data_IF_567674173363
#
_entry.id   IF_567674173363
#
_cell.length_a   1.000
_cell.length_b   1.000
_cell.length_c   1.000
_cell.angle_alpha   90.00
_cell.angle_beta   90.00
_cell.angle_gamma   90.00
#
_symmetry.space_group_name_H-M   'P 1'
#
loop_
_entity.id
_entity.type
_entity.pdbx_description
1 polymer ?
#
# COMPACT_ATOMS: atom_id res chain seq x y z
N UNK A 1 -48.05 39.00 24.82
CA UNK A 1 -47.02 38.42 24.40
C UNK A 1 -46.46 37.78 25.59
N UNK A 2 -47.23 36.75 26.18
CA UNK A 2 -46.61 36.03 27.30
C UNK A 2 -45.11 35.31 27.58
N UNK A 3 -44.15 35.99 27.95
CA UNK A 3 -42.76 35.81 28.26
C UNK A 3 -42.02 34.58 28.34
N UNK A 4 -43.37 34.22 29.38
CA UNK A 4 -43.33 32.67 30.12
C UNK A 4 -43.36 31.72 29.58
N UNK A 5 -44.35 31.43 28.25
CA UNK A 5 -44.51 31.10 27.31
C UNK A 5 -43.14 30.85 26.11
N UNK A 6 -42.57 31.75 25.86
CA UNK A 6 -41.45 31.88 25.17
C UNK A 6 -40.35 31.16 26.15
N UNK A 7 -40.16 31.51 27.22
CA UNK A 7 -38.62 31.05 28.13
C UNK A 7 -39.01 29.32 28.12
N UNK A 8 -40.49 28.70 28.47
CA UNK A 8 -40.80 27.45 28.63
C UNK A 8 -40.39 26.38 27.04
N UNK A 9 -40.19 27.59 26.17
CA UNK A 9 -40.19 26.57 24.73
C UNK A 9 -38.44 27.06 24.19
N UNK A 10 -37.86 27.53 24.70
CA UNK A 10 -36.12 27.93 24.76
C UNK A 10 -35.98 27.06 25.69
N UNK A 11 -36.47 26.67 26.68
CA UNK A 11 -35.66 25.42 27.92
C UNK A 11 -36.26 24.73 27.39
N UNK A 12 -36.90 24.05 26.96
CA UNK A 12 -37.01 22.59 26.05
C UNK A 12 -36.48 22.49 24.43
N UNK A 13 -36.53 23.76 23.85
CA UNK A 13 -35.43 23.59 22.80
C UNK A 13 -33.86 23.00 23.27
N UNK A 14 -33.66 24.41 24.47
CA UNK A 14 -31.66 23.51 24.56
C UNK A 14 -31.90 22.13 25.27
N UNK A 15 -32.52 21.65 26.04
CA UNK A 15 -32.44 20.55 26.05
C UNK A 15 -32.34 19.48 25.28
N UNK A 16 -33.65 19.53 23.69
CA UNK A 16 -32.96 18.77 22.99
C UNK A 16 -31.82 18.89 22.25
N UNK A 17 -31.39 19.95 22.26
CA UNK A 17 -30.14 20.42 21.38
C UNK A 17 -29.09 19.55 22.19
N UNK A 18 -29.09 19.88 23.79
CA UNK A 18 -27.99 18.83 24.57
C UNK A 18 -28.07 17.71 24.60
N UNK A 19 -29.38 17.06 24.59
CA UNK A 19 -29.83 15.28 24.29
C UNK A 19 -28.97 14.84 22.75
N UNK A 20 -29.46 15.76 21.50
CA UNK A 20 -29.03 15.63 20.18
C UNK A 20 -27.69 15.28 20.43
N UNK A 21 -26.72 16.33 20.68
CA UNK A 21 -25.59 16.60 20.64
C UNK A 21 -24.37 15.44 21.71
N UNK A 22 -25.44 15.05 23.00
CA UNK A 22 -24.92 14.18 24.01
C UNK A 22 -25.46 12.96 23.06
N UNK A 23 -26.00 12.23 22.35
CA UNK A 23 -26.59 11.35 21.20
C UNK A 23 -25.22 11.27 20.06
N UNK A 24 -24.96 12.18 19.60
CA UNK A 24 -24.24 12.59 18.59
C UNK A 24 -22.73 11.86 18.81
N UNK A 25 -21.99 12.29 20.26
CA UNK A 25 -21.33 11.63 20.90
C UNK A 25 -21.06 10.22 21.57
N UNK A 26 -22.31 9.72 21.47
CA UNK A 26 -22.77 8.65 21.87
C UNK A 26 -22.59 7.67 20.77
N UNK A 27 -23.24 7.77 19.31
CA UNK A 27 -23.65 7.38 18.19
C UNK A 27 -22.67 7.05 17.43
N UNK A 28 -21.61 7.94 17.66
CA UNK A 28 -20.24 7.74 16.98
C UNK A 28 -20.41 6.13 17.15
N UNK A 29 -20.58 5.39 15.69
CA UNK A 29 -19.89 3.98 15.46
C UNK A 29 -18.35 4.18 15.59
N UNK A 30 -18.06 3.25 16.94
CA UNK A 30 -16.84 3.08 16.92
C UNK A 30 -16.23 2.48 16.21
N UNK A 31 -15.43 2.97 15.15
CA UNK A 31 -14.91 2.57 13.88
C UNK A 31 -13.91 1.65 14.55
N UNK A 32 -14.07 0.41 14.65
CA UNK A 32 -13.26 -0.69 15.47
C UNK A 32 -11.89 -0.81 15.17
N UNK A 33 -11.48 0.16 15.41
CA UNK A 33 -9.55 0.44 14.78
C UNK A 33 -8.94 -0.39 14.87
N UNK A 34 -9.63 -1.90 15.63
CA UNK A 34 -8.57 -3.38 15.56
C UNK A 34 -8.71 -4.32 13.96
N UNK A 35 -9.86 -3.84 13.48
CA UNK A 35 -10.20 -4.29 12.23
C UNK A 35 -9.53 -3.50 11.04
N UNK A 36 -9.35 -2.42 11.10
CA UNK A 36 -9.07 -1.36 10.51
C UNK A 36 -7.46 -1.39 9.85
N UNK A 37 -6.38 -1.56 11.31
CA UNK A 37 -5.36 -1.71 11.29
C UNK A 37 -4.47 -3.27 10.77
N UNK A 38 -5.59 -4.19 11.04
CA UNK A 38 -5.28 -5.62 10.83
C UNK A 38 -5.48 -5.92 9.07
N UNK A 39 -6.58 -5.24 8.74
CA UNK A 39 -6.59 -5.41 6.70
C UNK A 39 -5.54 -4.28 6.16
N UNK A 40 -5.24 -3.22 6.69
CA UNK A 40 -4.53 -2.46 6.47
C UNK A 40 -2.68 -3.30 6.47
N UNK A 41 -2.36 -3.73 7.83
CA UNK A 41 -0.92 -4.56 7.64
C UNK A 41 -1.02 -5.57 6.93
N UNK A 42 -2.52 -6.10 6.71
CA UNK A 42 -2.19 -6.98 5.84
C UNK A 42 -2.08 -6.76 4.54
N UNK A 43 -2.25 -6.16 3.72
CA UNK A 43 -1.79 -5.53 2.82
C UNK A 43 -0.55 -5.44 2.61
N UNK A 44 0.10 -4.70 3.42
CA UNK A 44 1.61 -4.36 3.58
C UNK A 44 2.67 -5.29 3.56
N UNK A 45 2.28 -6.65 4.55
CA UNK A 45 2.96 -7.79 4.53
C UNK A 45 2.79 -8.68 3.13
N UNK A 46 1.72 -8.51 2.89
CA UNK A 46 1.84 -9.05 1.21
C UNK A 46 2.63 -8.42 0.42
N UNK A 47 2.81 -7.30 0.69
CA UNK A 47 3.75 -6.10 -0.38
C UNK A 47 4.90 -6.68 0.13
N UNK A 48 5.39 -6.82 0.85
CA UNK A 48 6.98 -6.61 1.65
C UNK A 48 7.24 -8.54 1.14
N UNK A 49 6.11 -9.00 0.98
CA UNK A 49 6.45 -10.57 0.35
C UNK A 49 6.70 -10.81 -0.94
N UNK A 50 5.71 -10.07 -1.66
CA UNK A 50 6.17 -9.78 -3.28
C UNK A 50 7.57 -9.17 -3.61
N UNK A 51 7.75 -8.22 -2.90
CA UNK A 51 8.99 -7.45 -3.01
C UNK A 51 10.38 -8.51 -2.55
N UNK A 52 10.26 -9.22 -1.49
CA UNK A 52 11.28 -10.19 -1.35
C UNK A 52 11.10 -11.87 -2.87
N UNK A 53 10.01 -11.91 -2.94
CA UNK A 53 9.67 -12.57 -4.27
C UNK A 53 10.86 -12.39 -5.30
N UNK A 54 10.75 -11.00 -5.85
CA UNK A 54 10.96 -9.69 -7.02
C UNK A 54 12.29 -10.58 -6.88
N UNK A 55 12.91 -9.66 -5.27
CA UNK A 55 14.27 -9.73 -5.37
C UNK A 55 14.70 -10.61 -5.56
N UNK A 56 14.81 -11.76 -4.73
CA UNK A 56 15.22 -13.13 -5.42
C UNK A 56 14.96 -13.25 -6.71
N UNK A 57 14.02 -12.97 -7.35
CA UNK A 57 13.72 -13.24 -8.91
C UNK A 57 14.92 -12.66 -9.82
N UNK A 58 15.30 -10.87 -9.50
CA UNK A 58 15.93 -10.45 -9.93
C UNK A 58 17.87 -10.90 -9.72
N UNK A 59 18.15 -11.17 -8.24
CA UNK A 59 19.55 -11.80 -8.08
C UNK A 59 19.57 -13.43 -9.00
N UNK A 60 18.96 -14.33 -9.31
CA UNK A 60 18.76 -15.59 -9.80
C UNK A 60 19.49 -14.96 -11.27
N UNK A 61 18.37 -13.57 -11.92
CA UNK A 61 18.08 -13.71 -13.28
C UNK A 61 19.97 -12.84 -13.86
N UNK A 62 19.99 -12.21 -13.25
CA UNK A 62 21.52 -11.16 -12.75
C UNK A 62 22.14 -12.30 -12.83
N UNK A 63 22.38 -13.43 -12.29
CA UNK A 63 23.35 -14.90 -12.17
C UNK A 63 23.30 -15.44 -13.84
N UNK A 64 22.18 -15.22 -14.20
CA UNK A 64 21.89 -16.31 -15.02
C UNK A 64 22.35 -15.70 -16.46
N UNK A 65 22.00 -14.03 -16.56
CA UNK A 65 22.79 -13.07 -17.77
C UNK A 65 24.59 -13.21 -17.76
N UNK A 66 24.88 -12.80 -16.51
CA UNK A 66 26.60 -13.22 -16.44
C UNK A 66 27.12 -14.21 -17.06
N UNK A 67 26.26 -15.28 -16.60
CA UNK A 67 26.58 -16.41 -16.90
C UNK A 67 26.99 -16.73 -18.55
N UNK A 68 25.41 -16.18 -19.20
CA UNK A 68 25.37 -16.21 -20.30
C UNK A 68 26.81 -15.40 -21.29
N UNK A 69 27.05 -14.26 -20.53
CA UNK A 69 27.87 -13.92 -20.89
C UNK A 69 29.41 -13.74 -20.66
N UNK A 70 29.63 -14.98 -20.23
CA UNK A 70 30.83 -15.27 -20.00
C UNK A 70 31.56 -14.68 -18.76
N UNK A 71 31.00 -14.74 -17.86
CA UNK A 71 31.75 -14.18 -16.88
C UNK A 71 32.61 -12.70 -16.22
N UNK A 72 31.89 -11.83 -17.19
CA UNK A 72 32.43 -10.27 -17.08
C UNK A 72 32.47 -9.99 -15.54
N UNK A 73 34.13 -9.33 -15.77
CA UNK A 73 34.77 -8.87 -14.44
C UNK A 73 33.17 -7.64 -13.71
N UNK A 74 32.79 -7.10 -14.64
CA UNK A 74 31.46 -6.10 -14.21
C UNK A 74 30.42 -7.07 -13.93
N UNK A 75 29.68 -8.15 -14.23
CA UNK A 75 28.79 -8.92 -13.85
C UNK A 75 29.09 -9.87 -12.49
N UNK A 76 29.77 -9.58 -12.79
CA UNK A 76 30.79 -10.66 -11.11
C UNK A 76 30.81 -9.41 -10.46
N UNK A 77 30.93 -7.81 -10.25
CA UNK A 77 30.75 -6.95 -9.00
C UNK A 77 29.36 -6.63 -9.38
N UNK A 78 28.56 -6.70 -10.17
CA UNK A 78 26.98 -6.12 -9.66
C UNK A 78 26.36 -7.76 -9.30
N UNK A 79 26.69 -8.84 -9.54
CA UNK A 79 26.20 -10.23 -8.60
C UNK A 79 26.76 -9.86 -6.72
N UNK A 80 27.73 -9.23 -6.41
CA UNK A 80 28.48 -9.68 -5.22
C UNK A 80 27.92 -8.19 -4.53
N UNK A 81 27.57 -7.06 -5.32
CA UNK A 81 26.82 -5.93 -4.98
C UNK A 81 25.56 -6.18 -4.23
N UNK A 82 24.62 -6.82 -5.60
CA UNK A 82 23.60 -7.42 -5.37
C UNK A 82 23.26 -8.27 -4.43
N UNK A 83 23.91 -9.35 -3.79
CA UNK A 83 23.90 -9.71 -2.77
C UNK A 83 24.23 -9.29 -1.36
N UNK A 84 25.25 -8.42 -1.39
CA UNK A 84 25.97 -7.36 0.04
C UNK A 84 24.07 -6.80 0.10
N UNK A 85 23.42 -6.26 -1.00
CA UNK A 85 22.21 -5.28 -0.84
C UNK A 85 21.56 -6.39 0.28
N UNK A 86 21.07 -7.50 -0.52
CA UNK A 86 19.89 -7.79 -0.10
C UNK A 86 20.31 -8.84 1.34
N UNK A 87 21.88 -9.30 1.41
CA UNK A 87 22.01 -9.41 3.17
C UNK A 87 21.66 -8.62 4.16
N UNK A 88 22.11 -7.55 3.66
CA UNK A 88 22.11 -6.33 4.92
C UNK A 88 20.61 -5.27 4.82
N UNK A 89 19.60 -5.68 3.83
CA UNK A 89 18.60 -5.35 3.67
C UNK A 89 17.29 -6.57 4.78
N UNK A 90 17.57 -8.09 4.39
CA UNK A 90 17.10 -9.07 5.11
C UNK A 90 17.50 -8.59 6.81
N UNK A 91 18.76 -8.21 6.88
CA UNK A 91 19.11 -7.89 8.67
C UNK A 91 18.60 -6.88 8.74
N UNK A 92 18.25 -5.70 8.48
CA UNK A 92 17.12 -4.72 8.83
C UNK A 92 15.52 -5.42 8.89
N UNK A 93 15.03 -6.37 8.02
CA UNK A 93 14.04 -6.71 7.67
C UNK A 93 13.99 -7.40 9.37
N UNK A 94 14.46 -8.42 9.36
CA UNK A 94 14.57 -9.52 10.14
C UNK A 94 14.57 -8.73 12.18
N UNK A 95 15.25 -7.72 11.59
CA UNK A 95 14.81 -6.64 13.49
C UNK A 95 13.43 -6.04 13.86
N UNK A 96 13.06 -5.64 12.40
CA UNK A 96 11.75 -5.19 12.43
C UNK A 96 10.53 -6.48 12.45
N UNK A 97 10.52 -7.49 12.05
CA UNK A 97 10.18 -8.67 12.37
C UNK A 97 10.36 -9.20 13.65
N UNK A 98 11.39 -9.52 14.06
CA UNK A 98 11.45 -9.63 15.62
C UNK A 98 10.92 -8.48 16.90
N UNK A 99 10.82 -7.44 16.20
CA UNK A 99 9.55 -6.08 17.00
C UNK A 99 8.43 -6.68 16.91
N UNK A 100 7.80 -6.71 15.77
CA UNK A 100 6.66 -6.73 14.96
C UNK A 100 6.09 -8.47 15.96
N UNK A 101 6.77 -9.55 16.32
CA UNK A 101 6.68 -10.35 17.18
C UNK A 101 6.48 -10.42 18.46
N UNK A 102 6.78 -9.12 19.48
CA UNK A 102 6.93 -8.88 20.09
C UNK A 102 6.07 -8.49 20.96
N UNK A 103 5.60 -7.18 20.03
CA UNK A 103 4.24 -6.58 19.53
C UNK A 103 3.16 -7.22 19.93
N UNK A 104 3.17 -8.60 18.87
CA UNK A 104 1.73 -9.55 18.65
C UNK A 104 1.58 -9.98 19.75
N UNK A 105 2.71 -10.43 20.50
CA UNK A 105 2.75 -10.70 21.83
C UNK A 105 1.60 -10.22 22.81
N UNK A 106 1.47 -8.82 23.21
CA UNK A 106 1.21 -8.18 23.70
C UNK A 106 -0.36 -7.96 23.48
N UNK A 107 -1.05 -7.95 24.90
CA UNK A 107 -2.72 -7.49 25.07
C UNK A 107 -3.07 -6.25 24.06
N UNK A 108 -3.76 -6.66 23.42
CA UNK A 108 -4.36 -5.59 21.96
C UNK A 108 -4.64 -4.11 22.79
N UNK A 109 -4.89 -3.64 23.86
CA UNK A 109 -4.69 -2.57 24.42
C UNK A 109 -4.09 -2.14 25.55
N UNK A 110 -3.46 -2.82 25.03
CA UNK A 110 -2.31 -1.99 26.24
C UNK A 110 -0.93 -0.74 25.52
N UNK A 111 -1.55 0.60 25.68
CA UNK A 111 -0.53 1.14 25.38
C UNK A 111 0.67 1.34 26.23
N UNK A 112 0.55 1.25 27.54
CA UNK A 112 1.91 1.53 28.42
C UNK A 112 2.61 0.44 28.48
N UNK A 113 2.36 -1.10 27.64
CA UNK A 113 3.16 -1.95 27.13
C UNK A 113 3.72 -1.77 26.47
N UNK A 114 3.85 -1.47 25.47
CA UNK A 114 3.82 -1.12 23.85
C UNK A 114 5.17 0.04 23.89
N UNK A 115 4.46 1.30 25.28
CA UNK A 115 5.86 2.55 25.10
C UNK A 115 6.88 2.19 25.89
N UNK A 116 6.52 0.57 26.64
CA UNK A 116 7.59 0.15 27.88
C UNK A 116 8.78 -0.64 26.76
N UNK A 117 7.93 -1.34 25.82
CA UNK A 117 8.97 -2.58 25.10
C UNK A 117 9.56 -1.40 23.95
N UNK A 118 8.99 -0.39 23.18
CA UNK A 118 9.55 0.35 22.57
C UNK A 118 10.83 1.18 22.66
N UNK A 119 10.14 2.08 23.91
CA UNK A 119 10.93 3.17 24.18
C UNK A 119 11.62 3.02 25.41
N UNK A 120 11.56 2.42 26.49
CA UNK A 120 12.38 2.39 27.86
C UNK A 120 13.14 1.42 27.86
N UNK A 121 13.03 0.01 27.22
CA UNK A 121 13.63 -1.08 26.44
C UNK A 121 14.79 -1.03 25.24
N UNK A 122 14.02 0.20 24.98
CA UNK A 122 15.08 0.77 23.55
C UNK A 122 14.83 0.38 22.04
N UNK A 123 14.02 -0.64 22.50
CA UNK A 123 14.07 -0.96 21.14
C UNK A 123 13.32 -0.37 19.73
N UNK A 124 13.04 0.58 19.95
CA UNK A 124 12.40 1.63 18.64
C UNK A 124 14.11 2.34 18.69
N UNK A 125 14.86 2.88 19.73
CA UNK A 125 15.82 3.42 19.19
C UNK A 125 16.90 2.80 18.32
N UNK A 126 17.06 1.24 18.76
CA UNK A 126 17.65 0.20 18.09
C UNK A 126 17.28 0.03 16.59
N UNK A 127 16.11 0.21 16.59
CA UNK A 127 15.39 0.11 14.77
C UNK A 127 15.82 1.47 14.12
N UNK A 128 15.86 2.85 14.82
CA UNK A 128 16.19 3.85 14.34
C UNK A 128 17.62 3.89 14.16
N UNK A 129 18.41 3.74 14.73
CA UNK A 129 20.13 3.22 14.74
C UNK A 129 19.98 2.16 13.32
N UNK A 130 19.47 1.32 12.99
CA UNK A 130 19.83 0.35 12.16
C UNK A 130 19.16 1.10 10.58
N UNK A 131 17.89 1.74 10.71
CA UNK A 131 17.57 2.27 9.70
C UNK A 131 18.49 3.48 9.10
N UNK A 132 19.10 3.95 9.56
CA UNK A 132 19.49 5.13 9.42
C UNK A 132 20.98 4.97 9.11
N UNK A 133 21.18 4.18 9.55
CA UNK A 133 22.37 3.08 8.95
C UNK A 133 22.17 2.32 7.77
N UNK A 134 21.41 2.23 7.31
CA UNK A 134 21.02 1.02 6.60
C UNK A 134 21.08 2.11 4.95
N UNK A 135 20.16 2.90 5.69
CA UNK A 135 19.89 4.40 4.79
C UNK A 135 21.52 5.07 4.10
N UNK A 136 22.06 4.93 5.12
CA UNK A 136 23.45 6.12 4.96
C UNK A 136 24.12 5.13 4.06
N UNK A 137 24.43 3.72 4.36
CA UNK A 137 25.28 2.64 3.68
C UNK A 137 24.87 2.69 2.31
N UNK A 138 23.57 2.58 1.86
CA UNK A 138 22.75 2.86 0.66
C UNK A 138 23.19 3.73 -0.31
N UNK A 139 23.22 5.04 0.62
CA UNK A 139 23.83 6.58 -0.17
C UNK A 139 24.82 6.51 -0.30
N UNK A 140 25.93 6.01 0.37
CA UNK A 140 27.38 5.79 0.17
C UNK A 140 27.40 4.37 -0.94
N UNK A 141 27.68 3.50 -0.52
CA UNK A 141 27.78 2.38 -1.47
C UNK A 141 27.32 1.99 -2.99
N UNK A 142 26.04 2.99 -3.05
CA UNK A 142 25.00 2.71 -4.15
C UNK A 142 25.19 4.40 -5.04
N UNK A 143 26.03 5.32 -4.32
CA UNK A 143 26.19 6.74 -5.30
C UNK A 143 26.51 6.58 -6.92
N UNK A 144 26.91 5.31 -7.21
CA UNK A 144 27.46 5.40 -8.57
C UNK A 144 26.00 4.77 -9.63
N UNK A 145 25.23 4.32 -8.89
CA UNK A 145 24.11 3.89 -9.21
C UNK A 145 22.56 5.36 -9.44
N UNK A 146 22.82 5.84 -8.00
CA UNK A 146 21.62 7.23 -8.01
C UNK A 146 21.90 8.21 -8.18
N UNK A 147 21.27 9.20 -8.39
CA UNK A 147 21.29 10.43 -8.70
C UNK A 147 20.71 11.60 -7.50
N UNK A 148 19.91 10.74 -6.81
CA UNK A 148 19.56 11.13 -5.73
C UNK A 148 19.56 10.60 -4.29
N UNK A 149 19.37 11.54 -3.23
CA UNK A 149 19.76 10.18 -2.20
C UNK A 149 18.61 9.75 -1.31
N UNK A 150 18.59 8.56 -0.99
CA UNK A 150 17.33 8.20 -0.36
C UNK A 150 17.04 8.74 1.03
N UNK A 151 15.92 8.96 1.14
CA UNK A 151 15.33 10.03 2.38
C UNK A 151 15.79 8.83 3.67
N UNK A 152 15.62 9.71 4.70
CA UNK A 152 16.19 8.91 6.22
C UNK A 152 14.80 8.61 6.15
N UNK A 153 14.87 6.58 6.64
CA UNK A 153 13.46 6.39 7.26
C UNK A 153 13.15 6.97 8.94
N UNK A 154 14.10 7.37 9.41
CA UNK A 154 13.74 7.46 10.68
C UNK A 154 13.90 9.07 10.81
N UNK A 155 13.60 9.68 10.20
CA UNK A 155 13.83 10.94 10.27
C UNK A 155 12.23 11.93 10.42
N UNK A 156 12.47 13.21 10.88
CA UNK A 156 10.76 13.79 11.09
C UNK A 156 11.65 15.40 10.72
N UNK A 157 11.02 15.73 9.78
CA UNK A 157 11.14 17.45 9.26
C UNK A 157 9.98 18.08 10.53
N UNK A 158 10.94 19.32 11.48
CA UNK A 158 10.02 19.96 12.52
C UNK A 158 9.11 20.97 11.85
N UNK A 159 9.68 21.11 10.42
CA UNK A 159 8.71 22.49 9.79
C UNK A 159 7.04 21.72 9.40
N UNK A 160 6.98 20.58 9.85
CA UNK A 160 5.66 20.02 9.03
C UNK A 160 4.88 19.96 10.69
N UNK A 161 5.15 20.56 11.92
CA UNK A 161 4.73 20.13 12.80
C UNK A 161 3.64 21.01 13.26
N UNK A 162 3.26 22.34 12.26
CA UNK A 162 2.68 23.31 12.37
C UNK A 162 1.00 23.54 13.51
N UNK A 163 0.89 22.56 13.47
CA UNK A 163 -0.67 21.54 14.54
C UNK A 163 -0.48 21.47 15.60
N UNK A 164 0.52 20.68 16.02
CA UNK A 164 0.87 20.66 17.20
C UNK A 164 2.99 20.62 17.82
N UNK A 165 2.95 21.93 17.59
CA UNK A 165 4.04 22.37 18.05
C UNK A 165 5.18 21.71 19.38
N UNK A 166 4.45 20.96 19.86
CA UNK A 166 5.36 20.36 21.41
C UNK A 166 5.55 19.12 20.42
N UNK A 167 5.14 18.41 19.82
CA UNK A 167 5.86 16.99 18.61
C UNK A 167 7.25 17.08 18.59
N UNK A 168 7.63 19.16 17.62
CA UNK A 168 8.70 18.71 17.36
C UNK A 168 10.21 18.79 18.16
N UNK A 169 9.58 18.43 19.19
CA UNK A 169 10.67 18.68 20.28
C UNK A 169 11.04 16.91 20.85
N UNK A 170 10.09 16.01 20.14
CA UNK A 170 10.27 14.71 20.83
C UNK A 170 10.88 13.88 19.61
N UNK A 171 12.24 12.82 19.74
CA UNK A 171 12.61 12.29 19.36
C UNK A 171 11.65 11.05 18.08
N UNK A 172 12.07 10.51 17.27
CA UNK A 172 11.33 9.72 16.32
C UNK A 172 11.08 8.63 17.01
N UNK A 173 12.04 7.69 18.17
CA UNK A 173 11.11 6.58 18.47
C UNK A 173 9.84 7.12 20.03
N UNK A 174 9.87 8.42 20.45
CA UNK A 174 9.17 9.15 21.40
C UNK A 174 7.73 9.55 20.25
N UNK A 175 8.01 9.89 19.29
CA UNK A 175 6.51 10.68 18.39
C UNK A 175 5.74 8.89 18.07
N UNK A 176 6.55 7.99 17.72
CA UNK A 176 6.08 6.91 16.83
C UNK A 176 5.03 6.16 17.85
N UNK A 177 6.05 6.09 18.60
CA UNK A 177 5.56 4.91 19.31
C UNK A 177 5.12 5.11 21.19
N UNK A 178 5.11 6.46 21.86
CA UNK A 178 4.53 6.79 23.11
C UNK A 178 3.38 6.93 23.74
N UNK A 179 2.34 6.34 22.44
CA UNK A 179 1.31 6.31 23.28
C UNK A 179 0.27 5.29 22.65
N UNK A 180 1.21 4.53 21.43
CA UNK A 180 0.56 3.65 20.25
C UNK A 180 0.11 2.12 20.89
N UNK A 181 -0.87 1.49 20.31
CA UNK A 181 -1.20 0.15 20.11
C UNK A 181 -0.40 -0.71 19.72
N UNK A 182 -0.31 -2.50 20.29
CA UNK A 182 0.85 -3.21 19.85
C UNK A 182 0.32 -2.96 18.28
N UNK A 183 -1.29 -3.09 17.87
CA UNK A 183 -1.69 -3.36 16.47
C UNK A 183 -1.00 -2.15 15.37
N UNK A 184 -0.98 -0.64 16.14
CA UNK A 184 -0.77 0.49 15.35
C UNK A 184 0.85 0.75 15.20
N UNK A 185 1.66 0.10 16.46
CA UNK A 185 3.10 0.13 16.09
C UNK A 185 3.44 -1.50 15.06
N UNK A 186 2.67 -2.27 15.23
CA UNK A 186 3.23 -3.32 14.10
C UNK A 186 2.86 -2.87 12.93
N UNK A 187 1.69 -1.82 12.55
CA UNK A 187 1.70 -1.48 11.37
C UNK A 187 2.74 -0.26 10.83
N UNK A 188 3.38 0.42 11.87
CA UNK A 188 4.28 1.41 11.32
C UNK A 188 5.32 0.62 11.07
N UNK A 189 5.96 -0.42 11.51
CA UNK A 189 6.96 -1.26 11.46
C UNK A 189 6.97 -1.40 9.98
N UNK A 190 5.76 -2.14 9.57
CA UNK A 190 5.55 -3.04 8.38
C UNK A 190 5.31 -1.88 7.43
N UNK A 191 4.87 -0.15 7.43
CA UNK A 191 4.85 0.86 6.38
C UNK A 191 6.71 1.10 6.29
N UNK A 192 7.23 0.70 7.84
CA UNK A 192 8.74 0.99 7.60
C UNK A 192 9.81 -0.48 6.60
N UNK A 193 9.29 -1.33 6.65
CA UNK A 193 9.39 -2.52 5.89
C UNK A 193 9.52 -2.23 4.11
N UNK A 194 7.77 -1.82 4.32
CA UNK A 194 7.66 -1.68 2.38
C UNK A 194 8.67 -0.43 2.17
N UNK A 195 8.99 0.60 2.77
CA UNK A 195 9.75 1.53 2.50
C UNK A 195 11.20 0.86 2.31
N UNK A 196 11.72 0.03 2.88
CA UNK A 196 13.33 -0.86 2.47
C UNK A 196 13.27 -1.76 1.52
N UNK A 197 11.86 -2.35 1.23
CA UNK A 197 11.92 -2.99 0.30
C UNK A 197 11.78 -1.90 -1.43
N UNK A 198 11.30 -1.15 -1.09
CA UNK A 198 11.67 -0.08 -2.24
C UNK A 198 12.57 0.34 -2.86
N UNK A 199 13.51 0.69 -1.63
CA UNK A 199 14.80 1.50 -1.56
C UNK A 199 15.68 0.06 -2.23
N UNK A 200 15.49 -1.08 -1.93
CA UNK A 200 15.98 -2.57 -2.54
C UNK A 200 15.38 -2.54 -3.98
N UNK A 201 14.75 -2.98 -3.68
CA UNK A 201 13.77 -3.13 -5.16
C UNK A 201 14.45 -2.16 -6.94
N UNK A 202 14.51 -0.53 -6.19
CA UNK A 202 15.23 0.68 -6.47
C UNK A 202 16.84 0.16 -7.42
N UNK A 203 17.49 -0.07 -6.73
CA UNK A 203 18.59 -0.66 -6.44
C UNK A 203 19.05 -1.87 -7.38
N UNK A 204 18.28 -2.84 -6.73
CA UNK A 204 17.86 -3.91 -8.12
C UNK A 204 17.80 -3.67 -9.36
N UNK A 205 16.88 -3.09 -9.35
CA UNK A 205 16.73 -2.34 -11.26
C UNK A 205 17.83 -2.04 -11.70
N UNK A 206 18.88 -1.53 -10.96
CA UNK A 206 19.72 -0.49 -11.75
C UNK A 206 20.94 -1.86 -11.81
N UNK A 207 21.01 -2.58 -10.75
CA UNK A 207 22.20 -3.26 -10.76
C UNK A 207 21.87 -4.69 -11.94
N UNK A 208 20.55 -4.92 -12.19
CA UNK A 208 20.09 -6.13 -12.99
C UNK A 208 20.24 -5.50 -14.15
N UNK A 209 19.72 -4.15 -14.65
CA UNK A 209 19.32 -3.71 -15.47
C UNK A 209 20.01 -2.97 -16.47
N UNK A 210 21.19 -2.25 -16.01
CA UNK A 210 22.12 -1.59 -17.22
C UNK A 210 21.81 -0.78 -17.78
N UNK A 211 20.56 -0.57 -18.29
CA UNK A 211 19.66 0.26 -19.16
C UNK A 211 18.24 -0.05 -18.53
N UNK A 212 17.58 0.82 -18.53
CA UNK A 212 15.71 0.80 -18.18
C UNK A 212 15.03 0.31 -18.80
N UNK A 213 15.29 -0.51 -19.58
CA UNK A 213 14.67 -1.71 -20.53
C UNK A 213 13.84 -2.28 -20.09
N UNK A 214 14.38 -3.14 -19.20
CA UNK A 214 13.76 -4.64 -18.78
C UNK A 214 12.77 -4.33 -17.44
N UNK A 215 12.54 -3.00 -16.81
CA UNK A 215 11.16 -3.32 -16.20
C UNK A 215 10.05 -3.53 -16.50
N UNK A 216 9.43 -4.22 -16.20
CA UNK A 216 8.00 -3.81 -16.24
C UNK A 216 6.96 -3.22 -15.19
N UNK A 217 7.44 -2.01 -16.14
CA UNK A 217 6.80 -0.65 -15.36
C UNK A 217 5.43 -0.81 -15.74
N UNK A 218 4.32 -0.57 -14.81
CA UNK A 218 2.80 0.13 -15.77
C UNK A 218 3.55 1.42 -15.89
N UNK A 219 3.55 1.52 -17.09
CA UNK A 219 3.36 2.91 -17.42
C UNK A 219 2.02 4.05 -17.50
N UNK A 220 1.12 3.65 -17.26
CA UNK A 220 -0.17 4.32 -17.69
C UNK A 220 -0.63 3.40 -16.29
N UNK A 221 -1.30 4.64 -15.48
CA UNK A 221 -1.71 4.49 -14.18
C UNK A 221 -3.46 5.55 -14.43
N UNK A 222 -4.31 5.04 -13.93
CA UNK A 222 -5.22 5.85 -13.93
C UNK A 222 -6.12 5.08 -12.71
N UNK A 223 -7.11 6.24 -11.68
CA UNK A 223 -7.65 5.75 -10.91
C UNK A 223 -9.11 5.88 -11.07
N UNK A 224 -9.96 4.42 -11.00
CA UNK A 224 -11.15 4.40 -11.41
C UNK A 224 -12.03 4.24 -9.86
N UNK A 225 -13.34 4.30 -10.36
CA UNK A 225 -13.98 4.09 -9.41
C UNK A 225 -15.54 3.32 -10.02
N UNK A 226 -15.43 1.84 -9.34
CA UNK A 226 -16.86 0.96 -9.85
C UNK A 226 -17.80 1.19 -9.06
N UNK A 227 -18.72 1.56 -9.22
CA UNK A 227 -19.98 1.52 -8.57
C UNK A 227 -21.49 0.93 -8.72
N UNK A 228 -21.44 -0.57 -8.00
CA UNK A 228 -22.32 -1.11 -8.09
C UNK A 228 -24.02 -0.50 -8.48
N UNK A 229 -24.34 0.60 -7.85
CA UNK A 229 -25.47 1.15 -7.71
C UNK A 229 -25.18 2.56 -7.83
N UNK A 230 -25.79 3.14 -8.72
CA UNK A 230 -25.96 4.73 -9.14
C UNK A 230 -26.80 5.57 -7.97
N UNK A 231 -27.79 5.19 -7.92
CA UNK A 231 -28.68 5.55 -7.18
C UNK A 231 -28.87 4.33 -5.58
N UNK A 232 -29.37 5.44 -5.35
CA UNK A 232 -29.15 4.39 -3.38
C UNK A 232 -30.54 5.53 -2.48
N UNK A 233 -31.56 4.87 -1.66
CA UNK A 233 -32.46 5.24 -1.22
C UNK A 233 -32.14 5.82 0.21
N UNK A 234 -32.72 6.79 0.96
CA UNK A 234 -31.87 7.71 2.30
C UNK A 234 -32.28 6.30 3.08
N UNK A 235 -31.18 6.03 3.96
CA UNK A 235 -31.10 4.64 4.94
C UNK A 235 -30.62 3.55 4.62
N UNK A 236 -30.17 3.47 3.01
CA UNK A 236 -29.45 2.15 2.83
C UNK A 236 -27.97 2.49 2.32
N UNK A 237 -26.78 1.44 2.65
CA UNK A 237 -25.44 1.78 2.74
C UNK A 237 -24.77 1.87 1.35
N UNK A 238 -24.15 3.20 1.13
CA UNK A 238 -23.65 3.27 -0.47
C UNK A 238 -22.64 2.38 -0.45
N UNK A 239 -22.06 1.58 -1.28
CA UNK A 239 -20.67 0.70 -1.63
C UNK A 239 -20.23 1.07 -2.99
N UNK A 240 -19.07 1.56 -2.84
CA UNK A 240 -18.21 1.54 -4.69
C UNK A 240 -16.83 1.19 -3.89
N UNK A 241 -16.08 0.70 -5.04
CA UNK A 241 -14.60 -0.02 -5.08
C UNK A 241 -13.78 1.19 -5.74
N UNK A 242 -12.89 1.83 -5.19
CA UNK A 242 -12.09 2.88 -5.70
C UNK A 242 -10.89 2.20 -5.84
N UNK A 243 -10.16 1.70 -7.42
CA UNK A 243 -8.81 1.52 -7.59
C UNK A 243 -8.03 2.01 -8.35
N UNK A 244 -6.37 1.60 -8.45
CA UNK A 244 -5.75 2.26 -9.50
C UNK A 244 -5.60 1.27 -10.60
N UNK A 245 -6.24 1.17 -11.26
CA UNK A 245 -5.75 0.61 -13.21
C UNK A 245 -4.85 1.14 -13.22
N UNK A 246 -3.65 -0.10 -13.29
CA UNK A 246 -2.22 0.07 -14.38
C UNK A 246 -2.10 -0.76 -15.18
N UNK A 247 -1.85 -0.04 -16.52
CA UNK A 247 -1.31 -0.89 -17.43
C UNK A 247 0.36 -0.72 -18.55
N UNK A 248 0.44 -1.25 -18.87
CA UNK A 248 2.05 -1.63 -19.27
C UNK A 248 2.03 -1.59 -20.59
N UNK A 249 2.59 -0.62 -21.75
CA UNK A 249 2.55 -0.34 -22.83
C UNK A 249 3.74 -1.57 -23.53
N UNK A 250 4.27 -1.93 -22.61
CA UNK A 250 5.31 -3.00 -23.24
C UNK A 250 4.48 -4.45 -23.61
N UNK A 251 3.47 -4.56 -23.27
CA UNK A 251 2.49 -6.04 -23.77
C UNK A 251 1.61 -5.64 -24.75
N UNK A 252 1.66 -6.67 -25.56
CA UNK A 252 0.32 -6.54 -26.41
C UNK A 252 -0.93 -7.38 -26.30
N UNK A 253 -1.57 -6.08 -25.13
CA UNK A 253 -2.57 -6.80 -24.88
C UNK A 253 -4.12 -6.93 -25.47
N UNK A 254 -4.88 -7.93 -26.07
CA UNK A 254 -6.26 -7.97 -26.56
C UNK A 254 -7.38 -8.23 -26.12
N UNK A 255 -8.66 -7.46 -26.11
CA UNK A 255 -9.64 -7.68 -24.96
C UNK A 255 -10.55 -8.33 -26.09
N UNK A 256 -11.51 -9.20 -24.92
CA UNK A 256 -12.45 -9.74 -26.04
C UNK A 256 -13.76 -9.88 -25.32
N UNK A 257 -14.84 -9.38 -25.91
CA UNK A 257 -16.18 -9.39 -25.47
C UNK A 257 -17.08 -10.51 -25.97
N UNK A 258 -17.87 -11.70 -25.25
CA UNK A 258 -18.06 -12.93 -26.36
C UNK A 258 -17.54 -13.35 -27.18
N UNK A 259 -16.41 -13.57 -26.81
CA UNK A 259 -15.36 -14.02 -27.90
C UNK A 259 -15.25 -13.17 -29.26
N UNK A 260 -15.48 -11.94 -29.45
CA UNK A 260 -15.25 -11.08 -30.14
C UNK A 260 -14.15 -9.90 -29.72
N UNK A 261 -13.27 -9.67 -30.68
CA UNK A 261 -12.44 -8.39 -29.91
C UNK A 261 -12.84 -6.83 -30.03
N UNK A 262 -12.37 -6.68 -29.36
CA UNK A 262 -12.76 -4.84 -28.73
C UNK A 262 -11.96 -4.13 -28.88
N UNK A 263 -11.93 -2.91 -29.11
CA UNK A 263 -11.01 -2.01 -29.38
C UNK A 263 -10.20 -1.43 -27.74
N UNK A 264 -9.01 -1.74 -27.64
CA UNK A 264 -8.29 -1.01 -26.52
C UNK A 264 -7.52 -0.16 -26.96
N UNK A 265 -7.86 1.04 -25.56
CA UNK A 265 -7.19 2.27 -25.78
C UNK A 265 -6.68 2.49 -24.27
N UNK A 266 -5.03 2.27 -24.14
CA UNK A 266 -4.48 2.59 -23.07
C UNK A 266 -4.57 2.04 -21.99
N UNK A 267 -4.76 0.21 -22.89
CA UNK A 267 -5.29 -0.40 -21.80
C UNK A 267 -6.48 -0.93 -21.11
N UNK A 268 -7.28 -0.22 -21.58
CA UNK A 268 -8.89 0.40 -21.45
C UNK A 268 -9.62 -0.19 -22.56
N UNK A 269 -10.34 -1.51 -22.83
CA UNK A 269 -11.41 -1.50 -23.76
C UNK A 269 -12.91 -1.34 -22.90
N UNK A 270 -13.85 -0.89 -24.27
CA UNK A 270 -15.10 -0.54 -23.90
C UNK A 270 -16.09 -1.55 -24.59
N UNK A 271 -16.83 -1.84 -23.34
CA UNK A 271 -18.38 -2.58 -23.37
C UNK A 271 -19.58 -1.90 -23.97
N UNK A 272 -19.79 -1.89 -24.96
CA UNK A 272 -21.34 -1.02 -25.07
C UNK A 272 -22.42 -2.27 -25.85
N UNK A 273 -23.06 -1.79 -25.27
CA UNK A 273 -24.54 -2.83 -25.63
C UNK A 273 -25.67 -2.56 -25.23
N UNK A 274 -26.92 -2.30 -26.01
CA UNK A 274 -28.12 -2.44 -25.57
C UNK A 274 -29.56 -3.63 -25.06
N UNK A 275 -29.56 -3.48 -24.15
CA UNK A 275 -30.74 -4.44 -23.32
C UNK A 275 -32.08 -4.32 -24.25
N UNK A 276 -32.55 -5.66 -24.74
CA UNK A 276 -34.20 -5.21 -25.02
C UNK A 276 -35.18 -5.95 -24.25
N UNK A 277 -35.32 -7.12 -23.57
CA UNK A 277 -35.89 -7.92 -22.65
C UNK A 277 -35.36 -8.43 -21.48
N UNK A 278 -36.10 -7.69 -20.31
CA UNK A 278 -36.37 -8.50 -19.11
C UNK A 278 -35.47 -9.82 -18.67
N UNK A 279 -34.70 -9.92 -18.35
CA UNK A 279 -33.89 -11.50 -18.18
C UNK A 279 -32.79 -10.89 -17.39
N UNK A 280 -32.42 -12.25 -16.23
CA UNK A 280 -30.80 -12.25 -15.98
C UNK A 280 -30.19 -12.91 -17.21
N UNK A 281 -29.01 -12.27 -17.49
CA UNK A 281 -28.27 -12.62 -18.62
C UNK A 281 -26.52 -12.19 -17.80
N UNK A 282 -25.33 -13.02 -18.74
CA UNK A 282 -24.28 -12.74 -18.79
C UNK A 282 -23.65 -12.25 -20.09
N UNK A 283 -22.36 -11.63 -19.61
CA UNK A 283 -21.50 -11.30 -20.98
C UNK A 283 -19.97 -12.13 -20.54
N UNK A 284 -19.10 -12.70 -21.52
CA UNK A 284 -17.82 -13.42 -21.14
C UNK A 284 -17.09 -12.09 -21.52
N UNK A 285 -16.20 -12.21 -20.71
CA UNK A 285 -14.76 -10.67 -20.87
C UNK A 285 -13.66 -11.73 -21.11
N UNK A 286 -12.47 -11.56 -21.98
CA UNK A 286 -11.51 -12.41 -22.40
C UNK A 286 -10.50 -11.10 -22.37
N UNK A 287 -9.15 -11.50 -21.74
CA UNK A 287 -7.99 -10.49 -21.51
C UNK A 287 -7.10 -11.36 -21.80
N UNK A 288 -6.26 -11.12 -23.44
CA UNK A 288 -5.27 -11.77 -23.60
C UNK A 288 -3.50 -10.96 -23.91
N UNK A 289 -2.91 -11.23 -23.16
CA UNK A 289 -1.76 -10.43 -22.42
C UNK A 289 -0.41 -11.16 -23.53
N UNK A 290 0.60 -10.58 -24.30
CA UNK A 290 1.95 -11.24 -24.45
C UNK A 290 2.90 -10.47 -24.07
N UNK A 291 4.10 -10.51 -23.46
CA UNK A 291 4.98 -9.78 -23.36
C UNK A 291 5.52 -9.88 -24.18
N UNK A 292 6.68 -8.59 -24.60
CA UNK A 292 7.09 -8.81 -26.44
C UNK A 292 8.06 -9.18 -26.31
N UNK A 293 8.70 -10.13 -25.59
CA UNK A 293 10.00 -11.07 -25.10
C UNK A 293 9.76 -12.16 -25.40
N UNK A 294 8.63 -12.53 -25.21
CA UNK A 294 8.21 -14.42 -25.12
C UNK A 294 6.90 -14.23 -26.38
N UNK A 295 6.64 -15.85 -27.27
CA UNK A 295 5.81 -15.89 -27.99
C UNK A 295 4.51 -16.64 -27.38
N UNK A 296 4.16 -16.40 -25.91
CA UNK A 296 3.06 -17.96 -25.18
C UNK A 296 2.27 -16.25 -25.06
N UNK A 297 0.95 -16.57 -25.36
CA UNK A 297 -0.14 -15.76 -24.85
C UNK A 297 -0.67 -16.20 -23.30
N UNK A 298 -1.09 -15.37 -22.78
CA UNK A 298 -1.56 -15.55 -21.23
C UNK A 298 -3.09 -15.19 -21.57
N UNK A 299 -3.98 -16.30 -20.98
CA UNK A 299 -5.59 -15.52 -21.26
C UNK A 299 -6.52 -15.81 -20.17
N UNK A 300 -7.02 -14.72 -19.94
CA UNK A 300 -7.81 -14.86 -18.83
C UNK A 300 -8.92 -14.56 -18.84
N UNK A 301 -10.03 -15.44 -18.22
CA UNK A 301 -11.54 -15.47 -18.93
C UNK A 301 -12.63 -14.98 -17.55
N UNK A 302 -13.15 -13.85 -17.49
CA UNK A 302 -14.94 -14.06 -17.09
C UNK A 302 -15.96 -14.07 -17.45
N UNK A 303 -16.47 -14.17 -16.69
CA UNK A 303 -18.18 -14.40 -16.60
C UNK A 303 -18.82 -13.34 -15.96
N UNK A 304 -19.17 -12.29 -16.77
CA UNK A 304 -20.14 -11.05 -15.62
C UNK A 304 -21.99 -10.93 -15.87
N UNK A 305 -22.47 -11.28 -14.86
CA UNK A 305 -23.87 -11.49 -14.80
C UNK A 305 -24.26 -9.94 -14.77
N UNK A 306 -25.41 -10.11 -15.24
CA UNK A 306 -26.54 -8.54 -15.18
C UNK A 306 -28.03 -8.71 -15.27
N UNK A 307 -28.76 -7.65 -14.81
CA UNK A 307 -29.80 -8.11 -14.35
C UNK A 307 -30.88 -6.75 -15.10
N UNK A 308 -31.94 -6.92 -15.98
CA UNK A 308 -32.52 -6.07 -17.15
C UNK A 308 -33.88 -5.91 -16.08
N UNK A 309 -33.69 -4.82 -15.48
CA UNK A 309 -35.30 -4.43 -14.89
C UNK A 309 -36.00 -4.06 -15.64
N UNK A 310 -37.41 -3.75 -14.99
CA UNK A 310 -38.39 -3.06 -16.04
C UNK A 310 -38.01 -1.80 -16.39
N UNK A 311 -38.33 -0.85 -16.98
CA UNK A 311 -38.35 0.69 -17.16
C UNK A 311 -39.77 0.94 -16.24
#
# INVERSE_FOLDING_TARGET
MNWRIIYYIYEGLAILIILLVSWLWWSEPTIDSGNYWSSYNASLEQSVQRATLVAHQADSTLRANVKDQGHSREGLDRIQRTGLLQKRTNRVIALLENAKKQLKNLPSNTRRSTSRLLIDQAMAYRIKDSLDSYVDWLNDDFKDLIEFKFEPLAHHDPSQDWYYPWESIMDFPKRYYRYTLPAEAVTILSVQQTKITHYEEELLARLVGGSMDAYCGFDKEEPGVFVPLRTIEVGNTYTADMFIGASASKYYTRMTYNGRPITVKDGKGEVLFTVQQKAKKYWKAGFTYRKRSNSQDTTIRYTMPFEVLPK
#
